data_IF_480154657934
#
_entry.id   IF_480154657934
#
_cell.length_a   1.000
_cell.length_b   1.000
_cell.length_c   1.000
_cell.angle_alpha   90.00
_cell.angle_beta   90.00
_cell.angle_gamma   90.00
#
_symmetry.space_group_name_H-M   'P 1'
#
loop_
_entity.id
_entity.type
_entity.pdbx_description
1 polymer ?
#
# COMPACT_ATOMS: atom_id res chain seq x y z
N UNK A 1 0.93 -10.68 -29.16
CA UNK A 1 1.66 -8.97 -29.22
C UNK A 1 2.66 -9.10 -30.33
N UNK A 2 2.26 -7.93 -31.16
CA UNK A 2 1.87 -6.34 -30.88
C UNK A 2 -0.16 -7.37 -31.39
N UNK A 3 -0.70 -6.13 -30.90
CA UNK A 3 -2.26 -6.15 -31.13
C UNK A 3 -2.36 -4.68 -32.48
N UNK A 4 -3.00 -5.35 -33.10
CA UNK A 4 -3.81 -4.17 -34.09
C UNK A 4 -4.71 -3.31 -33.49
N UNK A 5 -4.91 -3.01 -32.50
CA UNK A 5 -5.31 -1.62 -31.84
C UNK A 5 -4.69 -1.20 -30.19
N UNK A 6 -5.02 0.05 -30.26
CA UNK A 6 -3.93 0.63 -29.15
C UNK A 6 -4.37 -0.06 -27.72
N UNK A 7 -3.35 -0.57 -26.89
CA UNK A 7 -3.59 -1.52 -25.70
C UNK A 7 -2.43 -1.16 -24.65
N UNK A 8 -2.81 -1.39 -23.12
CA UNK A 8 -1.80 -1.60 -22.39
C UNK A 8 -2.06 -3.04 -21.62
N UNK A 9 -1.64 -4.07 -22.25
CA UNK A 9 -1.71 -4.92 -21.50
C UNK A 9 -0.92 -5.41 -20.10
N UNK A 10 -1.75 -5.20 -18.93
CA UNK A 10 -1.06 -5.30 -17.97
C UNK A 10 -0.75 -7.36 -17.92
N UNK A 11 -1.99 -7.58 -18.11
CA UNK A 11 -1.49 -9.74 -17.83
C UNK A 11 -2.26 -9.99 -19.30
N UNK A 12 -1.91 -10.26 -20.30
CA UNK A 12 -3.00 -10.41 -21.79
C UNK A 12 -2.59 -12.13 -21.30
N UNK A 13 -4.27 -12.64 -21.07
CA UNK A 13 -4.10 -14.14 -21.45
C UNK A 13 -5.65 -14.56 -21.12
N UNK A 14 -6.02 -15.90 -21.16
CA UNK A 14 -7.35 -16.42 -21.27
C UNK A 14 -8.08 -16.23 -19.49
N UNK A 15 -8.18 -15.20 -18.93
CA UNK A 15 -8.41 -14.84 -17.62
C UNK A 15 -9.64 -15.10 -17.65
N UNK A 16 -10.36 -16.19 -16.37
CA UNK A 16 -11.25 -16.16 -15.42
C UNK A 16 -12.33 -15.51 -14.52
N UNK A 17 -12.83 -14.29 -15.00
CA UNK A 17 -13.66 -13.46 -13.89
C UNK A 17 -15.35 -14.04 -13.71
N UNK A 18 -15.46 -15.03 -14.62
CA UNK A 18 -16.94 -15.76 -14.09
C UNK A 18 -17.61 -16.29 -12.66
N UNK A 19 -18.33 -16.66 -12.79
CA UNK A 19 -19.14 -17.60 -11.27
C UNK A 19 -18.47 -16.74 -10.05
N UNK A 20 -18.00 -15.47 -9.51
CA UNK A 20 -17.84 -14.67 -8.62
C UNK A 20 -16.14 -15.34 -8.45
N UNK A 21 -15.25 -16.41 -9.24
CA UNK A 21 -13.75 -16.32 -9.03
C UNK A 21 -12.69 -15.33 -9.65
N UNK A 22 -12.25 -14.75 -9.16
CA UNK A 22 -11.77 -13.58 -9.00
C UNK A 22 -12.57 -12.33 -9.48
N UNK A 23 -11.66 -11.08 -9.13
CA UNK A 23 -12.23 -9.68 -9.74
C UNK A 23 -11.51 -8.59 -9.99
N UNK A 24 -12.21 -7.61 -10.96
CA UNK A 24 -11.23 -6.30 -11.43
C UNK A 24 -12.01 -5.27 -10.66
N UNK A 25 -11.35 -4.24 -10.01
CA UNK A 25 -11.46 -3.47 -9.82
C UNK A 25 -10.50 -2.36 -10.58
N UNK A 26 -11.50 -1.05 -10.66
CA UNK A 26 -10.41 0.14 -10.89
C UNK A 26 -11.42 1.54 -10.47
N UNK A 27 -10.45 2.06 -10.16
CA UNK A 27 -10.81 3.70 -9.78
C UNK A 27 -9.97 4.96 -10.49
N UNK A 28 -10.42 6.10 -10.54
CA UNK A 28 -9.79 7.19 -10.82
C UNK A 28 -9.84 7.95 -9.01
N UNK A 29 -8.28 8.39 -8.64
CA UNK A 29 -8.06 8.44 -7.30
C UNK A 29 -6.65 9.71 -7.79
N UNK A 30 -7.17 10.80 -6.79
CA UNK A 30 -6.49 12.01 -6.92
C UNK A 30 -6.38 12.11 -5.09
N UNK A 31 -6.26 11.11 -4.57
CA UNK A 31 -6.40 11.30 -2.87
C UNK A 31 -4.44 11.51 -2.86
N UNK A 32 -3.74 12.35 -1.80
CA UNK A 32 -2.38 12.51 -1.67
C UNK A 32 -1.81 11.53 -1.14
N UNK A 33 -2.47 10.80 -0.75
CA UNK A 33 -1.67 8.94 -0.44
C UNK A 33 -1.18 8.15 -2.01
N UNK A 34 -2.50 8.01 -2.56
CA UNK A 34 -1.97 7.44 -3.64
C UNK A 34 -0.96 8.34 -4.88
N UNK A 35 -0.97 9.90 -5.15
CA UNK A 35 -0.46 10.09 -5.70
C UNK A 35 1.02 10.62 -5.47
N UNK A 36 1.48 10.47 -4.10
CA UNK A 36 2.62 10.31 -3.11
C UNK A 36 3.27 9.15 -3.42
N UNK A 37 2.60 8.02 -3.17
CA UNK A 37 2.63 6.44 -3.21
C UNK A 37 3.50 6.38 -5.10
N UNK A 38 2.58 7.12 -6.23
CA UNK A 38 2.91 7.00 -7.66
C UNK A 38 4.26 7.66 -7.72
N UNK A 39 4.60 8.81 -7.03
CA UNK A 39 5.80 9.61 -7.32
C UNK A 39 6.56 9.36 -6.90
N UNK A 40 6.49 8.15 -5.57
CA UNK A 40 7.89 7.74 -5.37
C UNK A 40 8.74 6.43 -6.30
N UNK A 41 7.56 5.93 -6.46
CA UNK A 41 7.48 4.65 -7.63
C UNK A 41 8.35 5.13 -8.88
N UNK A 42 7.96 6.57 -9.48
CA UNK A 42 8.28 7.29 -10.64
C UNK A 42 9.43 7.26 -10.45
N UNK A 43 9.81 8.48 -9.63
CA UNK A 43 10.95 9.23 -9.17
C UNK A 43 12.04 8.67 -8.94
N UNK A 44 12.02 7.02 -8.17
CA UNK A 44 12.78 6.19 -7.54
C UNK A 44 13.12 5.13 -9.31
N UNK A 45 12.29 5.43 -10.57
CA UNK A 45 12.43 4.82 -11.40
C UNK A 45 13.31 5.39 -12.29
N UNK A 46 13.03 6.62 -12.69
CA UNK A 46 14.25 7.61 -13.03
C UNK A 46 14.61 8.83 -12.25
N UNK A 47 15.89 8.23 -11.54
CA UNK A 47 16.70 8.92 -10.80
C UNK A 47 17.66 10.62 -11.04
N UNK A 48 18.08 10.39 -12.70
CA UNK A 48 18.33 11.34 -13.37
C UNK A 48 17.59 12.21 -14.25
N UNK A 49 16.20 11.87 -13.85
CA UNK A 49 15.23 13.03 -14.75
C UNK A 49 14.47 13.86 -13.24
N UNK A 50 14.33 14.64 -13.97
CA UNK A 50 13.27 15.91 -12.84
C UNK A 50 12.68 15.22 -11.98
N UNK A 51 12.14 15.55 -10.90
CA UNK A 51 11.13 14.87 -9.46
C UNK A 51 9.39 14.95 -9.96
N UNK A 52 9.07 14.25 -10.60
CA UNK A 52 7.35 14.18 -10.90
C UNK A 52 6.52 14.37 -10.06
N UNK A 53 5.26 14.77 -9.64
CA UNK A 53 4.17 14.77 -9.37
C UNK A 53 3.33 14.84 -9.86
N UNK A 54 2.52 13.81 -9.82
CA UNK A 54 1.24 13.18 -10.93
C UNK A 54 0.16 14.06 -9.96
N UNK A 55 -0.58 14.18 -10.67
CA UNK A 55 -1.99 15.07 -10.23
C UNK A 55 -3.36 14.11 -10.09
N UNK A 56 -3.45 12.57 -11.04
CA UNK A 56 -4.28 11.82 -11.20
C UNK A 56 -3.71 11.25 -11.42
N UNK A 57 -4.48 10.01 -10.95
CA UNK A 57 -4.00 8.31 -11.29
C UNK A 57 -5.37 7.20 -11.66
N UNK A 58 -5.04 6.36 -12.22
CA UNK A 58 -6.30 5.29 -12.19
C UNK A 58 -5.43 4.14 -12.14
N UNK A 59 -6.45 3.61 -11.37
CA UNK A 59 -5.88 2.42 -10.65
C UNK A 59 -6.64 1.52 -11.06
N UNK A 60 -6.30 -0.03 -11.49
CA UNK A 60 -6.66 -1.14 -11.99
C UNK A 60 -6.16 -2.08 -11.28
N UNK A 61 -7.33 -2.75 -10.65
CA UNK A 61 -6.44 -4.42 -9.94
C UNK A 61 -6.97 -5.37 -10.30
N UNK A 62 -6.37 -6.36 -10.22
CA UNK A 62 -7.23 -8.02 -10.60
C UNK A 62 -6.92 -8.73 -9.45
N UNK A 63 -7.81 -9.37 -8.65
CA UNK A 63 -7.72 -9.94 -7.41
C UNK A 63 -8.24 -11.30 -7.86
N UNK A 64 -7.26 -12.58 -7.69
CA UNK A 64 -7.53 -14.03 -7.71
C UNK A 64 -7.91 -14.44 -8.60
N UNK A 65 -7.81 -13.82 -10.05
CA UNK A 65 -8.11 -13.91 -11.58
C UNK A 65 -7.42 -15.77 -11.82
N UNK A 66 -8.37 -16.34 -12.17
CA UNK A 66 -8.41 -17.58 -12.88
C UNK A 66 -7.77 -17.73 -14.15
N UNK A 67 -6.65 -18.85 -14.59
CA UNK A 67 -6.75 -19.24 -15.96
C UNK A 67 -8.07 -20.16 -16.01
N UNK A 68 -8.40 -20.00 -17.43
CA UNK A 68 -9.97 -20.63 -18.26
C UNK A 68 -9.61 -22.13 -17.83
N UNK A 69 -8.40 -22.72 -17.99
CA UNK A 69 -7.48 -24.00 -18.23
C UNK A 69 -8.27 -25.00 -17.21
N UNK A 70 -8.66 -24.32 -16.19
CA UNK A 70 -8.91 -25.39 -14.98
C UNK A 70 -10.71 -25.57 -14.99
N UNK A 71 -11.40 -25.47 -15.96
CA UNK A 71 -12.71 -25.60 -16.00
C UNK A 71 -13.06 -27.48 -16.23
N UNK A 72 -12.42 -28.12 -16.51
CA UNK A 72 -12.62 -29.47 -17.69
C UNK A 72 -12.07 -30.71 -16.66
N UNK A 73 -11.24 -30.20 -15.68
CA UNK A 73 -10.48 -32.13 -15.82
C UNK A 73 -10.16 -32.21 -14.07
N UNK A 74 -10.97 -31.55 -12.95
CA UNK A 74 -10.80 -31.86 -11.42
C UNK A 74 -12.04 -32.51 -11.18
N UNK A 75 -12.50 -34.13 -11.46
CA UNK A 75 -13.14 -35.40 -10.73
C UNK A 75 -12.06 -35.05 -9.52
N UNK A 76 -12.06 -35.05 -8.37
CA UNK A 76 -11.88 -35.58 -7.41
C UNK A 76 -10.50 -35.18 -7.02
N UNK A 77 -9.68 -34.28 -6.14
CA UNK A 77 -8.95 -34.33 -5.76
C UNK A 77 -8.44 -32.65 -5.47
N UNK A 78 -8.43 -31.96 -4.10
CA UNK A 78 -8.23 -30.74 -3.60
C UNK A 78 -7.08 -30.19 -4.31
N UNK A 79 -6.85 -29.95 -5.57
CA UNK A 79 -5.59 -29.10 -6.14
C UNK A 79 -6.28 -27.75 -6.34
N UNK A 80 -5.28 -26.62 -4.97
CA UNK A 80 -5.66 -25.47 -4.90
C UNK A 80 -5.04 -24.52 -6.56
N UNK A 81 -6.62 -23.99 -6.97
CA UNK A 81 -7.20 -23.66 -8.13
C UNK A 81 -5.77 -22.31 -8.48
N UNK A 82 -4.53 -22.39 -9.27
CA UNK A 82 -3.84 -21.22 -9.01
C UNK A 82 -4.58 -20.15 -9.63
N UNK A 83 -3.93 -18.95 -9.10
CA UNK A 83 -5.03 -17.47 -9.43
C UNK A 83 -3.80 -16.51 -9.19
N UNK A 84 -4.08 -15.78 -9.69
CA UNK A 84 -3.14 -14.48 -10.26
C UNK A 84 -3.87 -12.94 -9.85
N UNK A 85 -2.99 -12.24 -9.12
CA UNK A 85 -3.28 -10.78 -8.63
C UNK A 85 -2.08 -9.92 -9.07
N UNK A 86 -2.54 -8.96 -9.62
CA UNK A 86 -1.73 -7.95 -10.45
C UNK A 86 -2.45 -6.26 -10.35
N UNK A 87 -1.47 -5.04 -10.53
CA UNK A 87 -2.20 -4.36 -10.49
C UNK A 87 -1.69 -3.51 -11.59
N UNK A 88 -2.23 -2.29 -12.46
CA UNK A 88 -1.75 -1.09 -13.07
C UNK A 88 -2.53 -0.25 -12.59
N UNK A 89 -1.36 1.13 -12.26
CA UNK A 89 -1.71 2.55 -11.92
C UNK A 89 -1.00 3.28 -13.09
N UNK A 90 -1.96 3.35 -14.04
CA UNK A 90 -1.93 5.22 -14.78
C UNK A 90 -1.85 6.42 -13.94
N UNK A 91 -0.07 6.92 -13.86
CA UNK A 91 -0.26 8.26 -13.07
C UNK A 91 0.06 9.39 -14.71
N UNK A 92 -0.82 10.30 -13.94
CA UNK A 92 -0.42 11.19 -15.11
C UNK A 92 -0.46 12.69 -14.69
N UNK A 93 1.19 13.49 -14.88
CA UNK A 93 1.13 14.82 -14.52
C UNK A 93 1.08 15.81 -15.43
N UNK A 94 1.51 16.89 -15.32
CA UNK A 94 0.69 17.99 -16.39
C UNK A 94 1.04 17.53 -17.66
N UNK A 95 2.10 16.89 -18.19
CA UNK A 95 3.07 16.87 -19.32
C UNK A 95 2.86 15.30 -20.04
N UNK A 96 3.38 14.61 -18.40
CA UNK A 96 3.93 13.31 -19.04
C UNK A 96 3.07 11.97 -18.17
N UNK A 97 2.65 11.03 -18.44
CA UNK A 97 1.82 9.84 -17.89
C UNK A 97 3.02 8.62 -18.35
N UNK A 98 2.73 7.80 -17.08
CA UNK A 98 3.76 6.87 -16.59
C UNK A 98 2.32 5.46 -16.05
N UNK A 99 3.07 4.37 -16.60
CA UNK A 99 2.10 3.19 -16.54
C UNK A 99 3.29 2.46 -15.17
N UNK A 100 2.77 2.37 -14.10
CA UNK A 100 3.26 1.32 -13.04
C UNK A 100 2.45 -0.11 -13.06
N UNK A 101 3.18 -0.99 -13.52
CA UNK A 101 2.55 -2.07 -13.61
C UNK A 101 3.38 -2.84 -12.34
N UNK A 102 2.59 -3.71 -11.92
CA UNK A 102 2.39 -4.14 -10.42
C UNK A 102 2.08 -6.12 -10.00
N UNK A 103 3.40 -6.75 -10.41
CA UNK A 103 2.98 -8.43 -10.35
C UNK A 103 3.93 -8.48 -8.82
N UNK A 104 2.75 -8.60 -7.94
CA UNK A 104 3.26 -9.69 -6.46
C UNK A 104 3.83 -10.87 -6.35
N UNK A 105 4.67 -11.34 -6.23
CA UNK A 105 5.54 -13.03 -5.91
C UNK A 105 4.53 -13.99 -5.75
N UNK A 106 3.74 -13.67 -4.40
CA UNK A 106 2.73 -14.83 -4.07
C UNK A 106 1.48 -14.54 -4.75
N UNK A 107 1.19 -13.60 -5.21
CA UNK A 107 -0.22 -12.99 -6.42
C UNK A 107 0.14 -13.61 -7.88
N UNK A 108 1.36 -14.38 -8.31
CA UNK A 108 1.32 -14.69 -9.43
C UNK A 108 1.68 -16.20 -9.38
N UNK A 109 0.70 -17.03 -9.66
CA UNK A 109 0.84 -18.44 -9.57
C UNK A 109 0.67 -19.25 -10.61
N UNK A 110 0.56 -18.20 -12.06
CA UNK A 110 0.49 -19.22 -13.11
C UNK A 110 1.15 -18.16 -14.15
N UNK A 111 1.53 -18.82 -15.54
CA UNK A 111 2.49 -17.74 -16.36
C UNK A 111 1.76 -18.16 -18.10
N UNK A 112 0.84 -19.40 -17.99
CA UNK A 112 0.40 -19.21 -19.17
C UNK A 112 -1.20 -19.38 -19.49
N UNK A 113 -1.58 -19.62 -20.42
CA UNK A 113 -2.78 -19.78 -20.51
C UNK A 113 -3.25 -20.49 -21.77
N UNK A 114 -4.23 -21.14 -21.71
CA UNK A 114 -5.35 -22.18 -23.33
C UNK A 114 -5.72 -20.98 -23.99
N UNK A 115 -5.22 -21.45 -25.22
CA UNK A 115 -5.82 -20.79 -26.45
C UNK A 115 -5.36 -21.92 -27.40
N UNK A 116 -6.82 -21.88 -27.75
CA UNK A 116 -7.10 -23.19 -29.05
C UNK A 116 -6.22 -24.38 -28.55
N UNK A 117 -6.11 -24.40 -27.68
CA UNK A 117 -5.98 -25.99 -27.08
C UNK A 117 -4.64 -26.04 -26.92
N UNK A 118 -3.98 -24.99 -27.22
CA UNK A 118 -2.37 -24.94 -26.72
C UNK A 118 -2.34 -23.90 -25.87
N UNK A 119 -1.22 -24.60 -24.64
CA UNK A 119 -0.82 -23.57 -23.79
C UNK A 119 0.45 -22.28 -24.19
N UNK A 120 -0.40 -21.11 -24.23
CA UNK A 120 0.69 -19.86 -24.36
C UNK A 120 0.94 -19.29 -23.25
N UNK A 121 2.22 -18.83 -22.86
CA UNK A 121 2.58 -17.90 -22.46
C UNK A 121 1.76 -16.41 -22.24
N UNK A 122 1.40 -15.73 -21.45
CA UNK A 122 0.88 -14.48 -20.78
C UNK A 122 2.05 -13.61 -21.37
N UNK A 123 0.99 -12.16 -21.75
CA UNK A 123 1.91 -11.49 -22.56
C UNK A 123 1.62 -9.88 -21.73
N UNK A 124 2.64 -9.34 -21.31
CA UNK A 124 2.54 -7.67 -21.36
C UNK A 124 3.49 -6.94 -21.48
N UNK A 125 2.63 -6.10 -21.89
CA UNK A 125 3.08 -4.56 -22.73
C UNK A 125 2.24 -3.72 -23.41
N UNK A 126 2.95 -3.12 -24.29
CA UNK A 126 2.04 -1.88 -24.80
C UNK A 126 2.14 -1.81 -26.43
N UNK A 127 1.19 -0.89 -27.34
CA UNK A 127 0.71 -1.42 -28.46
C UNK A 127 0.35 0.23 -28.82
N UNK A 128 0.59 0.48 -29.73
CA UNK A 128 -0.23 1.60 -30.63
C UNK A 128 -1.06 1.15 -31.40
N UNK A 129 -1.15 -0.16 -31.60
CA UNK A 129 -1.96 -0.46 -33.05
C UNK A 129 -1.63 -0.29 -34.22
N UNK A 130 -2.82 -0.51 -35.33
CA UNK A 130 -2.42 -0.31 -36.44
C UNK A 130 -2.00 1.27 -36.69
N UNK A 131 -1.16 2.40 -37.67
CA UNK A 131 -0.91 3.37 -38.05
C UNK A 131 -1.28 3.25 -39.66
N UNK A 132 -1.93 4.82 -39.94
CA UNK A 132 -1.76 4.52 -41.15
C UNK A 132 0.09 5.32 -41.56
N UNK A 133 0.02 4.44 -42.39
CA UNK A 133 1.45 4.86 -43.35
C UNK A 133 1.13 5.39 -44.60
N UNK A 134 0.40 4.98 -45.43
CA UNK A 134 -0.22 6.05 -46.37
C UNK A 134 -2.21 5.95 -46.29
N UNK A 135 -2.48 6.61 -47.67
CA UNK A 135 -3.50 6.92 -47.99
C UNK A 135 -5.30 5.63 -47.53
N UNK A 136 -4.04 4.47 -47.81
CA UNK A 136 -5.53 3.19 -48.13
C UNK A 136 -4.06 1.70 -47.12
N UNK A 137 -3.23 2.40 -46.70
CA UNK A 137 -2.36 1.43 -46.31
C UNK A 137 -1.90 1.36 -44.56
N UNK A 138 -2.19 0.78 -43.76
CA UNK A 138 -1.70 0.36 -42.28
C UNK A 138 -0.76 -0.28 -42.07
N UNK A 139 0.14 0.04 -40.82
CA UNK A 139 1.39 -0.73 -40.77
C UNK A 139 1.23 -0.87 -39.04
N UNK A 140 1.84 -1.96 -39.24
CA UNK A 140 1.82 -1.80 -36.94
C UNK A 140 2.27 -0.43 -36.28
N UNK A 141 1.65 0.04 -35.60
CA UNK A 141 2.93 1.20 -34.96
C UNK A 141 3.66 0.69 -33.91
N UNK A 142 4.27 1.40 -33.12
CA UNK A 142 5.29 1.11 -31.98
C UNK A 142 4.31 0.14 -31.26
N UNK A 143 5.68 -0.80 -30.75
CA UNK A 143 5.11 -1.94 -29.41
C UNK A 143 5.79 -1.96 -28.47
N UNK A 144 5.89 -2.12 -27.20
CA UNK A 144 6.64 -2.93 -26.33
C UNK A 144 6.35 -3.97 -25.65
N UNK A 145 7.44 -4.99 -25.86
CA UNK A 145 6.83 -6.21 -25.25
C UNK A 145 8.07 -6.22 -23.54
N UNK A 146 7.14 -5.84 -22.61
CA UNK A 146 7.79 -6.72 -21.04
C UNK A 146 8.18 -8.16 -21.39
N UNK A 147 7.15 -9.07 -21.45
CA UNK A 147 7.44 -10.22 -21.75
C UNK A 147 7.77 -10.86 -23.04
N UNK A 148 8.12 -12.04 -22.80
CA UNK A 148 8.29 -13.21 -24.36
C UNK A 148 7.46 -14.01 -24.18
N UNK A 149 7.39 -14.80 -25.61
CA UNK A 149 6.67 -16.50 -25.21
C UNK A 149 7.09 -17.34 -24.47
N UNK A 150 7.69 -17.06 -23.67
CA UNK A 150 8.71 -17.90 -22.88
C UNK A 150 7.64 -17.75 -21.14
N UNK A 151 7.54 -18.54 -20.65
CA UNK A 151 6.66 -18.50 -19.38
C UNK A 151 7.39 -17.98 -18.19
N UNK A 152 9.11 -18.05 -18.48
CA UNK A 152 10.13 -17.71 -18.30
C UNK A 152 10.33 -16.18 -17.70
N UNK A 153 9.83 -15.50 -18.91
CA UNK A 153 9.43 -13.93 -18.47
C UNK A 153 8.85 -13.88 -18.12
N UNK A 154 7.36 -14.59 -18.12
CA UNK A 154 6.15 -14.24 -17.00
C UNK A 154 6.55 -14.13 -15.61
N UNK A 155 7.14 -15.14 -15.76
CA UNK A 155 7.62 -15.49 -13.63
C UNK A 155 8.53 -14.27 -13.31
N UNK A 156 9.31 -14.02 -14.25
CA UNK A 156 10.50 -12.98 -13.93
C UNK A 156 9.33 -11.42 -13.44
N UNK A 157 8.73 -11.29 -14.07
CA UNK A 157 8.03 -10.20 -13.83
C UNK A 157 7.29 -9.84 -12.54
N UNK A 158 7.53 -11.01 -11.76
CA UNK A 158 7.45 -10.97 -10.52
C UNK A 158 8.69 -10.99 -9.67
N UNK A 159 10.27 -11.70 -9.98
CA UNK A 159 11.15 -11.55 -9.36
C UNK A 159 12.25 -9.78 -10.07
N UNK A 160 11.82 -9.91 -10.98
CA UNK A 160 12.74 -8.70 -11.65
C UNK A 160 12.17 -7.47 -12.07
N UNK A 161 12.75 -6.10 -11.97
CA UNK A 161 12.37 -5.13 -11.61
C UNK A 161 12.62 -3.74 -13.02
N UNK A 162 12.82 -3.08 -13.62
CA UNK A 162 13.06 -1.73 -14.30
C UNK A 162 12.93 -0.48 -13.17
N UNK A 163 12.53 -0.52 -11.94
CA UNK A 163 12.55 0.58 -10.86
C UNK A 163 13.11 0.29 -9.50
N UNK A 164 13.80 -0.52 -9.18
CA UNK A 164 14.60 -0.83 -8.12
C UNK A 164 13.64 -1.54 -6.91
N UNK A 165 12.36 -1.99 -7.20
CA UNK A 165 11.32 -2.68 -6.93
C UNK A 165 11.08 -3.84 -7.46
N UNK A 166 11.51 -4.82 -6.63
CA UNK A 166 11.09 -6.40 -7.19
C UNK A 166 9.56 -6.54 -6.97
N UNK A 167 9.07 -6.54 -8.65
CA UNK A 167 7.71 -6.94 -9.22
C UNK A 167 6.93 -5.65 -9.47
N UNK A 168 7.69 -4.32 -9.30
CA UNK A 168 7.17 -3.44 -10.01
C UNK A 168 7.88 -2.65 -10.91
N UNK A 169 7.36 -2.91 -12.13
CA UNK A 169 8.04 -1.80 -13.31
C UNK A 169 7.07 -1.08 -13.75
N UNK A 170 8.09 0.49 -13.95
CA UNK A 170 7.46 1.67 -14.56
C UNK A 170 7.87 1.78 -15.54
N UNK A 171 7.44 2.73 -16.39
CA UNK A 171 7.22 3.38 -17.90
C UNK A 171 6.54 4.63 -18.18
N UNK A 172 7.20 5.10 -18.49
CA UNK A 172 6.60 6.75 -19.13
C UNK A 172 5.73 6.24 -20.22
N UNK A 173 4.79 6.32 -20.36
CA UNK A 173 3.89 6.14 -21.55
C UNK A 173 3.80 7.55 -22.23
N UNK A 174 4.16 8.46 -22.02
CA UNK A 174 3.92 9.28 -23.07
C UNK A 174 4.03 10.88 -22.84
N UNK A 175 4.52 11.95 -23.36
CA UNK A 175 4.89 13.28 -23.17
C UNK A 175 3.75 14.03 -24.28
N UNK A 176 3.37 15.11 -23.52
CA UNK A 176 2.55 16.04 -24.19
C UNK A 176 3.89 16.84 -25.12
N UNK A 177 3.07 17.53 -26.28
CA UNK A 177 2.18 16.96 -26.81
C UNK A 177 2.01 15.98 -28.43
N UNK A 178 3.23 15.15 -28.03
CA UNK A 178 2.95 13.83 -29.12
C UNK A 178 3.55 12.70 -28.48
N UNK A 179 2.57 11.99 -28.21
CA UNK A 179 2.89 10.41 -27.28
C UNK A 179 3.44 9.14 -28.19
N UNK A 180 4.49 9.38 -28.40
CA UNK A 180 5.35 8.94 -29.40
C UNK A 180 6.25 7.78 -28.75
N UNK A 181 6.84 7.63 -27.70
CA UNK A 181 7.10 6.57 -26.70
C UNK A 181 7.00 5.97 -25.78
N UNK A 182 7.18 4.66 -25.44
CA UNK A 182 7.36 4.12 -24.09
C UNK A 182 8.66 3.82 -23.63
N UNK A 183 9.10 4.35 -22.54
CA UNK A 183 10.60 4.51 -22.03
C UNK A 183 10.24 3.63 -20.37
N UNK A 184 11.15 2.65 -20.37
CA UNK A 184 11.46 2.21 -19.39
C UNK A 184 12.17 2.90 -18.48
N UNK A 185 11.78 2.71 -17.37
CA UNK A 185 12.80 2.82 -15.60
C UNK A 185 13.84 2.06 -15.98
N UNK A 186 14.93 3.10 -15.23
CA UNK A 186 16.44 2.92 -15.80
C UNK A 186 16.90 1.59 -14.06
N UNK A 187 16.42 2.13 -12.99
CA UNK A 187 17.07 1.43 -12.05
C UNK A 187 16.55 -0.19 -11.75
N UNK A 188 17.71 -1.57 -12.49
CA UNK A 188 17.24 -2.69 -13.02
C UNK A 188 17.88 -3.13 -11.29
N UNK A 189 18.57 -2.76 -10.64
CA UNK A 189 19.55 -3.31 -9.25
C UNK A 189 18.19 -2.95 -8.05
N UNK A 190 18.36 -4.42 -7.53
CA UNK A 190 17.35 -4.74 -6.44
C UNK A 190 18.69 -4.20 -5.51
N UNK A 191 18.03 -3.57 -4.15
CA UNK A 191 18.91 -4.04 -3.06
C UNK A 191 18.61 -4.68 -2.82
N UNK A 192 20.53 -5.44 -2.21
CA UNK A 192 20.86 -6.91 -1.95
C UNK A 192 19.95 -7.28 -0.66
N UNK A 193 19.23 -8.20 -0.72
CA UNK A 193 18.79 -9.35 0.71
C UNK A 193 19.71 -9.03 1.34
N UNK A 194 19.48 -8.67 2.66
CA UNK A 194 20.28 -8.78 3.76
C UNK A 194 19.60 -10.31 4.25
N UNK A 195 20.32 -11.09 3.95
CA UNK A 195 20.58 -12.05 4.04
C UNK A 195 21.55 -12.60 5.53
N UNK A 196 21.42 -12.47 6.72
CA UNK A 196 22.19 -12.66 7.21
C UNK A 196 21.89 -14.22 8.10
N UNK A 197 21.91 -15.45 7.25
CA UNK A 197 22.20 -16.09 7.40
C UNK A 197 24.11 -16.39 7.00
N UNK A 198 24.82 -16.04 7.91
CA UNK A 198 26.15 -16.71 7.71
C UNK A 198 26.77 -15.66 8.97
N UNK A 199 27.25 -16.11 10.16
CA UNK A 199 27.97 -15.76 10.94
C UNK A 199 27.35 -15.09 12.17
N UNK A 200 26.67 -15.54 13.51
CA UNK A 200 28.38 -16.63 14.11
C UNK A 200 27.61 -18.01 14.97
N UNK A 201 27.82 -18.91 14.65
CA UNK A 201 27.64 -20.09 15.87
C UNK A 201 29.46 -19.93 16.42
N UNK A 202 29.43 -20.04 17.85
CA UNK A 202 30.64 -20.19 18.31
C UNK A 202 30.79 -18.50 19.15
N UNK A 203 30.82 -18.65 20.40
CA UNK A 203 30.84 -18.09 21.73
C UNK A 203 29.90 -17.09 22.30
N UNK A 204 28.81 -17.86 22.98
CA UNK A 204 28.93 -18.13 24.20
C UNK A 204 28.25 -19.04 24.77
N UNK A 205 29.16 -19.86 25.61
CA UNK A 205 28.49 -21.14 26.50
C UNK A 205 28.31 -20.21 27.78
N UNK A 206 26.72 -21.48 28.44
CA UNK A 206 26.92 -21.17 30.05
C UNK A 206 27.06 -20.07 30.53
N UNK A 207 25.65 -19.68 31.25
CA UNK A 207 25.06 -19.25 32.41
C UNK A 207 24.05 -20.09 32.80
N UNK A 208 24.19 -21.22 33.77
CA UNK A 208 22.99 -21.57 34.23
C UNK A 208 22.88 -21.29 35.44
N UNK A 209 21.50 -21.22 35.63
CA UNK A 209 21.26 -20.73 37.39
C UNK A 209 19.39 -21.03 37.53
N UNK A 210 18.98 -21.63 38.66
CA UNK A 210 18.20 -22.74 38.98
C UNK A 210 16.78 -22.55 38.76
N UNK A 211 15.96 -23.48 38.97
CA UNK A 211 14.51 -23.45 38.87
C UNK A 211 14.13 -22.99 39.97
N UNK A 212 12.48 -22.82 39.92
CA UNK A 212 11.47 -22.79 40.80
C UNK A 212 10.25 -22.88 39.86
N UNK A 213 9.48 -24.32 39.91
CA UNK A 213 8.48 -25.08 39.27
C UNK A 213 7.39 -23.97 40.20
N UNK A 214 6.80 -23.46 39.26
CA UNK A 214 4.96 -23.26 40.11
C UNK A 214 4.25 -23.85 38.36
N UNK A 215 3.44 -24.50 38.69
CA UNK A 215 2.43 -25.06 37.80
C UNK A 215 1.24 -24.39 37.88
N UNK A 216 1.00 -23.69 37.22
CA UNK A 216 -0.30 -22.96 37.36
C UNK A 216 -1.61 -24.03 36.38
N UNK A 217 -2.49 -24.48 36.73
CA UNK A 217 -3.82 -25.13 35.97
C UNK A 217 -4.27 -24.58 35.60
N UNK A 218 -4.97 -24.52 34.52
CA UNK A 218 -5.96 -23.99 33.42
C UNK A 218 -7.41 -24.71 33.97
N UNK A 219 -8.28 -23.68 34.05
CA UNK A 219 -9.96 -24.62 33.81
C UNK A 219 -10.15 -24.12 32.78
N UNK A 220 -11.32 -25.22 32.47
CA UNK A 220 -11.78 -25.27 31.09
C UNK A 220 -12.82 -24.85 31.33
N UNK A 221 -13.18 -23.99 29.91
CA UNK A 221 -14.93 -23.16 29.34
C UNK A 221 -15.09 -23.88 28.49
N UNK A 222 -16.49 -24.06 28.79
CA UNK A 222 -17.46 -24.84 27.94
C UNK A 222 -18.48 -23.90 27.49
N UNK A 223 -18.61 -24.15 26.12
CA UNK A 223 -19.16 -23.14 25.05
C UNK A 223 -21.19 -22.96 25.15
N UNK A 224 -21.24 -22.01 25.42
CA UNK A 224 -22.92 -21.64 25.68
C UNK A 224 -23.68 -21.65 24.50
N UNK A 225 -24.74 -22.42 24.34
CA UNK A 225 -25.89 -22.70 23.31
C UNK A 225 -27.07 -22.08 24.04
N UNK A 226 -27.67 -21.00 22.99
CA UNK A 226 -29.30 -21.14 22.74
C UNK A 226 -29.31 -20.64 21.48
N UNK A 227 -30.24 -21.09 20.78
CA UNK A 227 -31.65 -21.57 20.73
C UNK A 227 -32.88 -21.84 20.19
N UNK A 228 -32.79 -22.63 19.57
CA UNK A 228 -34.41 -22.93 18.19
C UNK A 228 -35.34 -22.87 18.62
N UNK A 229 -35.92 -21.97 17.69
CA UNK A 229 -37.48 -22.05 17.50
C UNK A 229 -37.89 -22.55 16.14
N UNK A 230 -38.60 -23.62 15.78
CA UNK A 230 -39.38 -24.71 14.86
C UNK A 230 -41.02 -23.72 14.62
N UNK A 231 -40.55 -23.43 13.00
CA UNK A 231 -42.12 -23.31 12.64
C UNK A 231 -42.31 -23.91 11.28
N UNK A 232 -42.94 -25.03 10.74
CA UNK A 232 -43.29 -25.39 9.76
C UNK A 232 -44.85 -26.16 9.73
N UNK A 233 -45.55 -26.53 8.99
CA UNK A 233 -45.15 -27.04 8.08
C UNK A 233 -46.51 -26.64 6.50
N UNK A 234 -45.99 -28.13 5.35
CA UNK A 234 -46.78 -28.18 4.46
C UNK A 234 -46.72 -28.00 2.98
N UNK A 235 -46.94 -28.74 1.77
CA UNK A 235 -46.85 -29.34 1.28
C UNK A 235 -46.69 -29.77 -0.47
N UNK A 236 -46.01 -30.63 -1.10
CA UNK A 236 -45.32 -30.74 -2.39
C UNK A 236 -46.30 -30.52 -3.64
N UNK A 237 -46.66 -31.20 -4.78
CA UNK A 237 -45.02 -32.24 -4.67
C UNK A 237 -44.59 -31.76 -6.92
N UNK A 238 -43.67 -32.79 -7.25
CA UNK A 238 -43.21 -33.09 -8.34
C UNK A 238 -43.29 -32.49 -10.13
N UNK A 239 -42.71 -32.16 -11.04
CA UNK A 239 -42.65 -33.03 -11.94
C UNK A 239 -41.79 -31.71 -13.19
N UNK A 240 -40.95 -33.01 -13.92
CA UNK A 240 -40.12 -32.35 -14.77
C UNK A 240 -39.93 -31.73 -16.03
N UNK A 241 -38.42 -31.41 -16.77
CA UNK A 241 -38.49 -31.07 -18.12
C UNK A 241 -38.80 -30.10 -18.68
N UNK A 242 -37.65 -29.30 -19.48
CA UNK A 242 -37.53 -29.34 -20.70
C UNK A 242 -35.78 -28.09 -20.77
N UNK A 243 -35.08 -28.52 -21.51
CA UNK A 243 -33.67 -27.94 -21.63
C UNK A 243 -34.08 -26.94 -22.36
N UNK A 244 -33.87 -25.28 -21.79
CA UNK A 244 -33.28 -24.45 -23.31
C UNK A 244 -31.99 -23.93 -23.14
N UNK A 245 -31.39 -23.77 -24.23
CA UNK A 245 -30.00 -23.34 -24.61
C UNK A 245 -30.12 -22.25 -24.91
N UNK A 246 -30.26 -21.29 -23.46
CA UNK A 246 -30.21 -19.59 -23.50
C UNK A 246 -28.57 -19.44 -23.93
N UNK A 247 -28.49 -18.63 -25.09
CA UNK A 247 -26.84 -18.10 -25.17
C UNK A 247 -26.29 -17.62 -24.94
N UNK A 248 -25.60 -17.65 -23.42
CA UNK A 248 -24.94 -16.35 -22.56
C UNK A 248 -24.16 -15.32 -23.28
N UNK A 249 -24.84 -14.27 -23.49
CA UNK A 249 -24.01 -13.39 -24.13
C UNK A 249 -22.99 -13.19 -22.67
N UNK A 250 -21.87 -13.19 -22.66
CA UNK A 250 -20.80 -13.09 -21.69
C UNK A 250 -20.78 -11.07 -21.99
N UNK A 251 -21.83 -10.61 -21.01
CA UNK A 251 -21.04 -9.01 -20.80
C UNK A 251 -20.27 -9.16 -19.47
N UNK A 252 -18.92 -9.22 -19.09
CA UNK A 252 -17.93 -9.09 -18.20
C UNK A 252 -18.89 -7.62 -17.25
N UNK A 253 -18.67 -8.44 -15.74
CA UNK A 253 -19.34 -7.40 -14.83
C UNK A 253 -18.35 -6.33 -14.55
N UNK A 254 -18.15 -5.21 -15.42
CA UNK A 254 -17.46 -4.25 -14.99
C UNK A 254 -17.93 -3.27 -13.14
N UNK A 255 -17.66 -3.70 -12.39
CA UNK A 255 -18.32 -2.84 -11.50
C UNK A 255 -17.44 -1.52 -11.09
N UNK A 256 -18.66 -0.68 -12.04
CA UNK A 256 -18.19 1.14 -11.57
C UNK A 256 -18.49 1.15 -10.54
N UNK A 257 -17.16 1.79 -9.11
CA UNK A 257 -17.78 1.53 -8.08
C UNK A 257 -17.82 2.93 -7.85
N UNK A 258 -18.57 3.74 -7.40
CA UNK A 258 -18.71 5.30 -6.66
C UNK A 258 -17.95 5.61 -5.45
N UNK A 259 -17.61 6.85 -5.12
CA UNK A 259 -16.47 7.01 -3.95
C UNK A 259 -16.33 6.81 -2.86
N UNK A 260 -17.20 5.85 -2.53
CA UNK A 260 -17.19 5.41 -0.62
C UNK A 260 -16.96 3.58 -0.90
N UNK A 261 -15.98 3.78 0.09
CA UNK A 261 -15.70 2.09 0.63
C UNK A 261 -14.81 1.37 -0.10
N UNK A 262 -13.72 1.68 -0.75
CA UNK A 262 -13.03 0.58 -1.24
C UNK A 262 -11.39 0.34 -0.56
N UNK A 263 -11.40 0.18 0.51
CA UNK A 263 -10.29 -0.21 1.13
C UNK A 263 -9.65 -1.45 0.43
N UNK A 264 -9.51 -1.54 -0.25
CA UNK A 264 -8.36 -2.63 -0.99
C UNK A 264 -6.84 -2.18 -1.16
N UNK A 265 -5.84 -2.10 -0.39
CA UNK A 265 -4.70 -1.76 -0.20
C UNK A 265 -4.30 -1.88 -2.19
N UNK A 266 -3.76 -0.92 -2.48
CA UNK A 266 -3.40 -0.24 -3.25
C UNK A 266 -1.87 -0.45 -2.87
N UNK A 267 -0.83 -0.88 -3.35
CA UNK A 267 0.62 -0.81 -2.77
C UNK A 267 0.84 -1.30 -1.80
N UNK A 268 -0.13 -2.79 -1.25
CA UNK A 268 0.32 -4.16 -0.31
C UNK A 268 1.66 -4.92 -1.65
N UNK A 269 2.99 -4.24 -1.77
CA UNK A 269 3.76 -4.69 -2.09
C UNK A 269 4.56 -4.77 -0.93
N UNK A 270 4.41 -5.39 0.24
CA UNK A 270 4.72 -5.92 1.15
C UNK A 270 5.71 -7.33 1.64
N UNK A 271 7.13 -7.46 0.76
CA UNK A 271 7.59 -8.54 1.12
C UNK A 271 8.50 -8.29 2.48
N UNK A 272 7.79 -6.92 3.01
CA UNK A 272 8.09 -6.58 4.98
C UNK A 272 7.04 -7.92 5.18
N UNK A 273 7.53 -8.41 5.96
CA UNK A 273 6.98 -9.31 6.86
C UNK A 273 8.20 -8.85 8.16
N UNK A 274 7.66 -9.30 9.26
CA UNK A 274 8.04 -9.52 10.63
C UNK A 274 9.28 -10.15 10.94
N UNK A 275 9.29 -10.83 9.45
CA UNK A 275 10.62 -12.20 9.92
C UNK A 275 11.38 -10.71 9.85
N UNK A 276 11.47 -9.86 8.40
CA UNK A 276 12.09 -9.20 8.05
C UNK A 276 12.74 -7.62 8.57
N UNK A 277 11.21 -7.63 9.50
CA UNK A 277 11.37 -5.93 10.07
C UNK A 277 11.21 -5.53 11.08
N UNK A 278 11.59 -6.86 12.28
CA UNK A 278 10.90 -6.69 13.65
C UNK A 278 11.84 -5.85 14.39
N UNK A 279 12.87 -5.40 13.79
CA UNK A 279 13.73 -3.89 14.23
C UNK A 279 13.45 -2.99 13.97
N UNK A 280 12.64 -2.36 13.14
CA UNK A 280 11.74 -1.11 12.41
C UNK A 280 10.69 -0.93 13.70
N UNK A 281 9.76 -2.09 14.30
CA UNK A 281 8.88 -1.40 15.56
C UNK A 281 9.95 -1.37 16.59
N UNK A 282 8.79 -0.84 17.80
CA UNK A 282 9.56 -0.03 18.59
C UNK A 282 9.94 -1.40 20.01
N UNK A 283 10.54 -1.55 20.74
CA UNK A 283 10.95 -2.36 21.70
C UNK A 283 10.03 -2.81 22.78
N UNK A 284 9.15 -1.82 23.05
CA UNK A 284 7.47 -2.03 23.28
C UNK A 284 6.49 -2.35 22.70
N UNK A 285 6.97 -2.55 21.29
CA UNK A 285 5.49 -3.00 20.42
C UNK A 285 5.84 -4.76 19.99
N UNK A 286 4.58 -5.10 19.65
CA UNK A 286 4.88 -6.84 18.86
C UNK A 286 4.08 -6.53 17.17
N UNK A 287 5.18 -7.34 16.40
CA UNK A 287 4.90 -6.98 15.34
C UNK A 287 4.26 -7.98 15.36
N UNK A 288 2.99 -8.24 14.23
CA UNK A 288 2.05 -9.07 13.91
C UNK A 288 1.78 -8.66 11.95
N UNK A 289 1.82 -9.95 11.27
CA UNK A 289 2.03 -10.10 9.83
C UNK A 289 0.52 -9.84 9.99
N UNK A 290 0.09 -9.81 8.65
CA UNK A 290 -0.93 -9.24 7.48
C UNK A 290 -1.17 -9.43 6.28
N UNK A 291 -2.20 -9.98 5.80
CA UNK A 291 -2.21 -9.86 3.89
C UNK A 291 -1.56 -8.69 3.32
N UNK A 292 -1.21 -7.79 3.72
CA UNK A 292 -1.15 -6.41 3.31
C UNK A 292 0.54 -6.21 3.93
N UNK A 293 1.05 -6.97 4.73
CA UNK A 293 2.29 -6.43 4.95
C UNK A 293 2.60 -6.85 6.54
N UNK A 294 3.62 -6.12 7.38
CA UNK A 294 3.44 -6.16 8.86
C UNK A 294 3.05 -4.80 9.39
N UNK A 295 1.89 -5.07 10.82
CA UNK A 295 2.06 -3.82 11.73
C UNK A 295 2.73 -4.11 12.70
N UNK A 296 3.07 -2.75 13.59
CA UNK A 296 3.65 -2.72 15.08
C UNK A 296 2.90 -2.52 15.68
N UNK A 297 2.41 -3.22 16.79
CA UNK A 297 1.11 -2.93 17.81
C UNK A 297 1.86 -2.63 19.50
N UNK A 298 1.62 -1.62 19.83
CA UNK A 298 2.07 -1.29 21.44
C UNK A 298 1.38 -2.19 22.42
N UNK A 299 2.52 -3.26 23.24
CA UNK A 299 2.19 -3.79 24.15
C UNK A 299 1.12 -3.17 24.90
N UNK A 300 0.46 -3.91 25.51
CA UNK A 300 -0.13 -3.60 27.00
C UNK A 300 0.81 -2.28 27.87
N UNK A 301 0.02 -1.34 27.97
CA UNK A 301 0.53 -0.20 29.57
C UNK A 301 1.15 0.78 28.62
N UNK A 302 1.19 0.63 27.12
CA UNK A 302 2.28 1.33 26.11
C UNK A 302 1.42 2.01 24.94
N UNK A 303 1.21 2.84 24.54
CA UNK A 303 0.55 3.74 23.41
C UNK A 303 1.12 4.35 22.09
N UNK A 304 0.56 4.54 21.13
CA UNK A 304 1.84 4.96 19.94
C UNK A 304 1.05 4.17 18.75
N UNK A 305 2.24 4.54 17.82
CA UNK A 305 1.62 4.11 16.49
C UNK A 305 2.51 2.50 16.31
N UNK A 306 2.77 2.00 16.66
CA UNK A 306 3.73 0.34 16.75
C UNK A 306 4.87 1.30 16.97
N UNK A 307 5.55 2.18 15.93
CA UNK A 307 6.87 2.37 15.68
C UNK A 307 7.66 3.46 16.73
N UNK A 308 6.52 3.72 17.39
CA UNK A 308 7.10 4.52 18.96
C UNK A 308 5.93 4.20 19.90
N UNK A 309 6.30 3.78 21.31
CA UNK A 309 5.53 3.67 22.15
C UNK A 309 6.21 3.85 23.40
N UNK A 310 4.97 4.81 23.67
CA UNK A 310 4.91 5.72 25.51
C UNK A 310 4.44 4.82 26.11
N UNK A 311 4.52 4.80 27.34
CA UNK A 311 4.12 4.08 28.72
C UNK A 311 3.28 5.19 29.04
N UNK A 312 2.07 3.99 28.99
CA UNK A 312 0.58 4.85 29.68
C UNK A 312 1.12 5.45 31.02
N UNK A 313 0.43 7.08 31.38
CA UNK A 313 0.24 7.21 32.87
C UNK A 313 1.76 7.90 32.98
N UNK A 314 2.91 8.15 32.20
CA UNK A 314 3.76 8.37 32.62
C UNK A 314 4.09 9.81 32.13
N UNK A 315 4.88 10.85 32.68
CA UNK A 315 4.13 12.12 31.96
C UNK A 315 5.86 12.22 30.75
N UNK A 316 5.23 13.19 29.84
CA UNK A 316 6.06 12.53 28.52
C UNK A 316 6.54 14.13 28.48
N UNK A 317 8.24 14.40 27.95
CA UNK A 317 9.02 15.75 27.85
C UNK A 317 9.61 15.74 27.01
N UNK A 318 9.20 16.89 25.79
CA UNK A 318 9.47 17.43 24.86
C UNK A 318 9.92 18.96 24.26
N UNK A 319 11.33 18.90 23.51
CA UNK A 319 12.15 19.88 23.59
C UNK A 319 12.34 20.12 22.13
N UNK A 320 12.38 21.58 22.06
CA UNK A 320 12.77 21.75 20.33
C UNK A 320 12.66 23.52 20.19
N UNK A 321 13.15 23.94 19.04
CA UNK A 321 13.35 25.32 18.61
C UNK A 321 12.48 25.87 17.97
N UNK A 322 12.25 27.50 18.40
CA UNK A 322 10.95 28.23 17.10
C UNK A 322 11.76 29.24 17.31
N UNK A 323 11.65 29.19 15.51
CA UNK A 323 12.05 30.36 14.87
C UNK A 323 11.13 31.55 14.21
N UNK A 324 10.98 33.01 13.87
CA UNK A 324 9.85 33.41 13.86
C UNK A 324 10.34 34.68 12.87
N UNK A 325 9.87 35.36 12.22
CA UNK A 325 9.43 36.58 11.69
C UNK A 325 7.90 37.04 12.00
N UNK A 326 7.99 37.59 12.89
CA UNK A 326 6.44 38.17 12.99
C UNK A 326 6.14 39.76 12.81
N UNK A 327 5.47 39.96 11.51
CA UNK A 327 5.21 41.88 12.00
C UNK A 327 3.92 42.11 13.05
N UNK A 328 4.57 42.97 13.96
CA UNK A 328 3.36 43.86 14.83
C UNK A 328 2.46 44.78 14.64
N UNK A 329 0.92 44.56 14.37
CA UNK A 329 0.52 46.08 13.90
C UNK A 329 0.68 46.22 12.75
N UNK A 330 0.80 47.94 12.61
CA UNK A 330 1.39 48.29 11.76
C UNK A 330 2.71 48.28 11.09
N UNK A 331 3.61 47.71 11.57
CA UNK A 331 5.22 47.62 11.83
C UNK A 331 5.88 47.83 10.30
N UNK A 332 6.36 48.81 9.63
CA UNK A 332 7.16 48.48 8.73
C UNK A 332 7.87 47.64 8.63
N UNK A 333 8.71 47.43 9.49
CA UNK A 333 9.51 46.08 9.71
C UNK A 333 9.36 45.17 10.56
N UNK A 334 9.62 43.37 10.28
CA UNK A 334 9.15 42.34 10.72
C UNK A 334 10.17 42.32 12.69
N UNK A 335 9.80 41.41 13.33
CA UNK A 335 10.51 41.18 14.73
C UNK A 335 10.73 39.42 14.69
N UNK A 336 12.16 39.43 14.11
CA UNK A 336 12.49 38.11 13.86
C UNK A 336 13.60 37.68 15.23
N UNK A 337 13.12 36.57 15.16
CA UNK A 337 13.69 35.78 16.46
C UNK A 337 14.37 34.58 15.85
N UNK A 338 15.37 33.95 16.58
CA UNK A 338 15.91 32.24 16.34
C UNK A 338 16.15 31.33 17.66
N UNK A 339 16.36 30.48 17.19
CA UNK A 339 16.72 29.43 18.02
C UNK A 339 16.16 29.46 19.51
N UNK A 340 14.97 30.04 19.80
CA UNK A 340 14.32 30.32 21.06
C UNK A 340 13.51 28.65 21.63
N UNK A 341 14.41 28.74 22.85
CA UNK A 341 13.66 27.00 23.22
C UNK A 341 12.34 27.21 23.48
N UNK A 342 11.75 26.22 23.13
CA UNK A 342 10.35 25.63 23.96
C UNK A 342 10.57 24.03 24.62
N UNK A 343 10.45 24.23 25.66
CA UNK A 343 10.09 23.21 26.77
C UNK A 343 8.65 22.77 26.36
N UNK A 344 8.49 21.32 26.98
CA UNK A 344 6.79 20.69 26.99
C UNK A 344 7.26 19.77 28.36
N UNK A 345 5.73 19.68 28.75
CA UNK A 345 5.50 18.74 30.18
C UNK A 345 4.49 17.91 29.96
N UNK A 346 4.30 17.30 29.57
CA UNK A 346 2.98 16.72 29.70
C UNK A 346 2.40 15.52 30.37
N UNK A 347 1.26 16.15 30.99
CA UNK A 347 0.77 14.80 32.32
C UNK A 347 -0.22 14.15 31.28
N UNK A 348 0.10 12.72 30.57
CA UNK A 348 -0.93 12.27 29.53
C UNK A 348 -2.13 11.65 30.91
N UNK A 349 -2.41 11.17 31.81
CA UNK A 349 -3.32 11.08 32.96
C UNK A 349 -4.52 11.99 32.71
N UNK A 350 -4.13 12.95 32.51
CA UNK A 350 -5.02 14.50 33.25
C UNK A 350 -4.84 15.35 31.56
N UNK A 351 -4.72 14.73 30.35
CA UNK A 351 -4.58 15.13 29.10
C UNK A 351 -4.14 17.10 29.02
N UNK A 352 -3.41 17.37 30.20
CA UNK A 352 -2.83 18.32 30.50
C UNK A 352 -1.40 18.65 29.60
N UNK A 353 -1.01 19.69 28.89
CA UNK A 353 0.09 19.83 28.14
C UNK A 353 0.94 21.51 28.59
N UNK A 354 1.90 21.31 28.80
CA UNK A 354 2.50 22.60 29.25
C UNK A 354 3.28 23.41 28.46
N UNK A 355 3.29 24.33 27.94
CA UNK A 355 4.70 24.43 27.16
C UNK A 355 5.13 26.28 27.14
N UNK A 356 6.61 26.21 27.49
CA UNK A 356 6.86 27.10 27.78
C UNK A 356 8.15 27.64 26.51
N UNK A 357 8.11 29.11 25.76
CA UNK A 357 8.85 29.16 25.05
C UNK A 357 9.39 29.99 25.61
N UNK A 358 11.02 30.31 25.54
CA UNK A 358 12.20 31.30 26.30
C UNK A 358 12.57 32.20 25.16
N UNK A 359 12.96 32.84 25.80
CA UNK A 359 13.72 34.15 24.76
C UNK A 359 12.98 35.03 23.88
N UNK A 360 11.70 34.99 23.93
CA UNK A 360 10.38 35.87 23.21
C UNK A 360 10.98 37.52 23.52
N UNK A 361 11.11 38.10 22.42
CA UNK A 361 11.83 39.66 22.58
C UNK A 361 10.27 40.24 22.77
N UNK A 362 10.64 41.56 23.68
CA UNK A 362 9.26 41.81 24.67
C UNK A 362 8.50 42.42 23.81
N UNK A 363 8.70 42.68 22.46
CA UNK A 363 7.90 43.53 21.67
C UNK A 363 6.85 42.35 20.90
N UNK A 364 7.37 41.08 20.84
CA UNK A 364 6.07 40.33 20.28
C UNK A 364 5.58 39.99 21.39
N UNK A 365 6.05 39.71 23.00
CA UNK A 365 5.15 38.77 23.90
C UNK A 365 4.31 39.00 23.92
N UNK A 366 3.40 40.20 24.60
CA UNK A 366 2.00 40.34 24.22
C UNK A 366 0.78 39.90 23.19
N UNK A 367 1.92 40.18 21.47
CA UNK A 367 0.92 39.75 20.74
C UNK A 367 0.87 38.70 20.32
N UNK A 368 1.94 37.50 20.76
CA UNK A 368 1.36 35.82 20.68
C UNK A 368 0.88 35.78 21.66
N UNK A 369 0.28 36.05 23.18
CA UNK A 369 -0.68 35.78 23.90
C UNK A 369 -1.56 35.01 23.04
N UNK A 370 -2.44 35.46 22.48
CA UNK A 370 -3.63 35.10 21.31
C UNK A 370 -3.48 33.77 20.90
N UNK A 371 -2.12 33.10 20.56
CA UNK A 371 -1.68 32.15 19.59
C UNK A 371 -1.44 30.89 20.68
N UNK A 372 -2.49 30.66 21.48
CA UNK A 372 -2.47 29.40 22.17
C UNK A 372 -2.42 28.19 21.06
N UNK A 373 -2.59 27.75 19.79
CA UNK A 373 -2.66 26.85 18.87
C UNK A 373 -0.87 27.09 19.15
N UNK A 374 -0.18 27.67 19.37
CA UNK A 374 1.55 26.87 19.29
C UNK A 374 1.71 26.27 20.32
N UNK A 375 0.80 26.33 21.49
CA UNK A 375 0.62 24.97 22.59
C UNK A 375 -0.14 23.85 22.26
N UNK A 376 -0.92 24.44 21.54
CA UNK A 376 -2.27 23.42 21.29
C UNK A 376 -1.41 22.23 20.80
N UNK A 377 -0.78 21.65 19.53
CA UNK A 377 -0.50 20.67 18.52
C UNK A 377 0.09 19.85 19.60
N UNK A 378 0.84 20.25 20.64
CA UNK A 378 1.73 19.56 22.04
C UNK A 378 -0.30 18.46 22.51
N UNK A 379 -0.71 19.73 22.97
CA UNK A 379 -2.11 19.26 23.67
C UNK A 379 -2.85 17.82 22.59
N UNK A 380 -2.64 18.09 21.58
CA UNK A 380 -3.36 17.32 20.55
C UNK A 380 -2.57 16.28 20.58
N UNK A 381 -1.67 16.04 20.29
CA UNK A 381 -0.63 15.02 20.16
C UNK A 381 -0.60 13.79 21.51
N UNK A 382 -1.07 14.38 22.65
CA UNK A 382 -1.16 13.85 23.86
C UNK A 382 -2.45 14.09 24.68
N UNK A 383 -3.71 14.18 23.53
CA UNK A 383 -4.49 14.54 24.42
C UNK A 383 -5.18 13.31 25.25
N UNK A 384 -6.36 13.13 26.05
CA UNK A 384 -6.54 11.88 26.23
C UNK A 384 -7.75 11.01 25.42
N UNK A 385 -7.39 9.71 25.61
CA UNK A 385 -7.93 9.26 24.89
C UNK A 385 -8.91 8.42 24.90
N UNK A 386 -10.29 8.94 24.12
CA UNK A 386 -11.42 8.02 24.42
C UNK A 386 -11.30 6.89 23.92
N UNK A 387 -12.75 5.94 24.53
CA UNK A 387 -12.88 4.81 23.53
C UNK A 387 -13.19 4.82 22.03
N UNK A 388 -12.92 4.10 21.57
CA UNK A 388 -12.78 4.72 19.61
C UNK A 388 -12.47 5.89 19.57
N UNK A 389 -11.56 6.19 19.55
CA UNK A 389 -10.63 7.86 19.27
C UNK A 389 -8.98 7.63 19.93
N UNK A 390 -8.31 7.93 18.64
CA UNK A 390 -6.75 7.87 19.47
C UNK A 390 -6.29 9.38 19.62
N UNK A 391 -5.60 9.89 20.52
CA UNK A 391 -4.42 11.13 20.05
C UNK A 391 -3.87 11.30 19.17
N UNK A 392 -3.64 12.43 18.91
CA UNK A 392 -2.13 12.38 17.41
C UNK A 392 -1.29 11.87 17.84
N UNK A 393 -0.24 11.66 19.20
CA UNK A 393 0.85 10.53 18.93
C UNK A 393 0.72 8.70 18.65
N UNK A 394 -0.65 8.39 19.22
CA UNK A 394 -1.18 7.20 18.84
C UNK A 394 -1.25 7.09 17.49
N UNK A 395 -1.69 8.26 16.42
CA UNK A 395 -1.80 8.60 14.87
C UNK A 395 -0.73 8.49 13.95
N UNK A 396 0.34 9.38 14.70
CA UNK A 396 1.98 9.82 13.88
C UNK A 396 2.98 9.63 14.85
N UNK A 397 2.97 9.24 15.82
CA UNK A 397 4.12 9.04 16.62
C UNK A 397 4.86 10.14 16.84
N UNK A 398 6.38 10.39 16.84
CA UNK A 398 6.88 11.56 17.08
C UNK A 398 7.74 11.88 15.62
N UNK A 399 7.58 12.67 15.26
CA UNK A 399 7.94 13.32 14.06
C UNK A 399 9.91 13.12 13.89
N UNK A 400 10.73 12.50 13.08
CA UNK A 400 11.81 12.02 13.14
C UNK A 400 12.99 13.49 13.12
N UNK A 401 12.34 14.53 13.15
CA UNK A 401 12.89 15.49 13.20
C UNK A 401 12.59 16.07 14.25
N UNK A 402 13.86 17.21 15.05
CA UNK A 402 12.89 17.66 16.29
C UNK A 402 12.15 18.69 15.86
N UNK A 403 11.37 19.16 16.98
CA UNK A 403 10.29 20.10 16.90
C UNK A 403 11.30 21.45 16.45
N UNK A 404 10.38 22.22 15.50
CA UNK A 404 11.03 23.24 14.49
C UNK A 404 9.41 23.67 14.30
N UNK A 405 9.33 24.89 15.40
CA UNK A 405 7.49 25.66 14.89
C UNK A 405 8.81 27.10 14.26
N UNK A 406 7.96 27.60 13.20
CA UNK A 406 8.19 28.41 11.78
C UNK A 406 6.74 29.48 12.17
N UNK A 407 7.20 30.81 12.55
CA UNK A 407 6.52 31.52 12.51
C UNK A 407 6.07 32.81 11.80
#
# INVERSE_FOLDING_TARGET
>A
MPAGFGMIAALHGDLDTGDGVGKVYYRQDASPATLRQAAEQINRAFPEDDEVEPEHAVVVTWVDVASRQHHDHSRGDGLEKQRNSFQLVIASAETTSYAILLYPRKGMQFASTAVGGSSQAMQAGFSKGLVNYLVFSTRQGPYYRITTERETSVRALAEETNSGKRGVWVYEIGTSPYFTSVAPGEVTDLPPDTGLESRVSEEATSKRYPGGGQQVTYSPYEPEEEVYRKEQPHQGPHHGGQFTVHTVQYQPQVVVVDDGDINVDVFSYNSETCANNRNKCSTFADCKDYASGYCCHCRPGYYGNGIQCVSEGKPQRMNGKVNGRVYVGNSPSPVEFNSNDLHSYVVANDGRAYVAISTIPARLGPSLQPLSALGGVIGWAFALEQPGYKNGFSIIGEPRLPWRIVL
#
